data_IF_097940705620
#
_entry.id   IF_097940705620
#
_cell.length_a   1.000
_cell.length_b   1.000
_cell.length_c   1.000
_cell.angle_alpha   90.00
_cell.angle_beta   90.00
_cell.angle_gamma   90.00
#
_symmetry.space_group_name_H-M   'P 1'
#
loop_
_entity.id
_entity.type
_entity.pdbx_description
1 polymer ?
#
# COMPACT_ATOMS: atom_id res chain seq x y z
N UNK A 1 -4.78 4.55 -5.72
CA UNK A 1 -3.96 5.91 -4.84
C UNK A 1 -2.73 5.02 -4.34
N UNK A 2 -1.49 6.36 -4.83
CA UNK A 2 -0.83 6.21 -3.53
C UNK A 2 -0.11 7.28 -2.83
N UNK A 3 -0.48 7.04 -1.45
CA UNK A 3 -0.72 8.17 -0.52
C UNK A 3 0.96 8.58 -0.28
N UNK A 4 1.32 9.84 -0.53
CA UNK A 4 2.65 10.21 -0.37
C UNK A 4 2.73 9.91 1.48
N UNK A 5 4.40 10.04 2.07
CA UNK A 5 4.83 10.48 2.99
C UNK A 5 5.46 11.45 3.76
N UNK A 6 4.22 12.51 4.56
CA UNK A 6 4.60 13.92 4.65
C UNK A 6 5.01 13.34 6.34
N UNK A 7 5.06 12.62 6.90
CA UNK A 7 5.21 12.07 7.93
C UNK A 7 4.42 11.78 8.68
N UNK A 8 3.12 11.33 8.02
CA UNK A 8 2.34 10.39 8.93
C UNK A 8 2.52 9.10 8.73
N UNK A 9 4.30 8.26 8.04
CA UNK A 9 4.43 6.93 8.35
C UNK A 9 5.77 6.98 8.84
N UNK A 10 6.53 6.19 8.56
CA UNK A 10 7.85 5.65 9.30
C UNK A 10 8.62 6.23 8.17
N UNK A 11 9.80 6.71 8.11
CA UNK A 11 10.21 7.94 7.32
C UNK A 11 10.92 6.66 6.76
N UNK A 12 11.22 5.47 6.38
CA UNK A 12 11.44 4.70 4.96
C UNK A 12 10.49 4.30 4.35
N UNK A 13 8.90 4.66 4.80
CA UNK A 13 8.14 4.47 3.52
C UNK A 13 8.17 6.00 2.57
N UNK A 14 8.10 5.46 1.86
CA UNK A 14 7.87 6.77 0.78
C UNK A 14 6.26 6.79 0.22
N UNK A 15 5.57 5.69 0.08
CA UNK A 15 3.86 6.19 -0.39
C UNK A 15 2.99 4.73 -0.47
N UNK A 16 2.13 5.21 0.23
CA UNK A 16 1.36 3.82 1.30
C UNK A 16 0.28 3.34 -0.14
N UNK A 17 -0.63 2.37 -0.65
CA UNK A 17 -1.19 2.11 -1.40
C UNK A 17 -2.26 1.04 -0.30
N UNK A 18 -3.53 1.59 -0.10
CA UNK A 18 -4.07 0.87 0.87
C UNK A 18 -4.96 -0.35 0.68
N UNK A 19 -5.06 -1.35 0.74
CA UNK A 19 -5.93 -2.78 0.41
C UNK A 19 -7.14 -3.09 1.29
N UNK A 20 -8.09 -4.01 0.44
CA UNK A 20 -8.99 -4.39 1.84
C UNK A 20 -8.51 -4.84 2.82
N UNK A 21 -7.41 -6.03 2.59
CA UNK A 21 -6.66 -6.41 3.93
C UNK A 21 -5.56 -6.56 3.91
N UNK A 22 -4.91 -5.09 3.87
CA UNK A 22 -3.66 -4.59 4.43
C UNK A 22 -3.63 -3.33 3.74
N UNK A 23 -1.81 -3.19 3.50
CA UNK A 23 -1.69 -1.67 3.20
C UNK A 23 0.32 -2.78 1.94
N UNK A 24 -0.06 -1.88 1.24
CA UNK A 24 1.58 -1.89 0.37
C UNK A 24 2.09 -0.42 0.69
N UNK A 25 3.34 -0.68 0.52
CA UNK A 25 3.92 0.63 1.09
C UNK A 25 5.41 0.37 0.05
N UNK A 26 5.52 1.92 -0.53
CA UNK A 26 7.23 1.46 -1.47
C UNK A 26 8.07 2.41 -0.53
N UNK A 27 9.32 2.09 -0.71
CA UNK A 27 10.58 2.15 0.34
C UNK A 27 11.45 2.61 -1.05
N UNK A 28 12.99 3.13 -0.69
CA UNK A 28 13.25 3.49 -1.83
C UNK A 28 14.15 1.91 -2.23
N UNK A 29 14.24 1.07 -1.83
CA UNK A 29 14.79 -0.48 -2.09
C UNK A 29 13.94 -1.35 -2.27
N UNK A 30 12.30 -1.41 -1.46
CA UNK A 30 11.95 -2.42 -1.18
C UNK A 30 10.03 -2.50 -1.35
N UNK A 31 9.56 -3.16 -1.74
CA UNK A 31 7.60 -2.86 -1.74
C UNK A 31 7.77 -3.86 -0.49
N UNK A 32 6.58 -3.41 0.51
CA UNK A 32 6.01 -3.93 1.35
C UNK A 32 4.88 -4.38 1.27
N UNK A 33 4.89 -5.36 2.14
CA UNK A 33 2.80 -5.84 2.02
C UNK A 33 2.90 -6.47 3.16
N UNK A 34 1.97 -5.46 3.89
CA UNK A 34 1.65 -5.99 5.37
C UNK A 34 0.00 -6.35 5.25
N UNK A 35 -0.37 -7.75 5.48
CA UNK A 35 -1.06 -8.51 5.74
C UNK A 35 -2.13 -8.46 7.19
N UNK A 36 -3.29 -8.50 7.72
CA UNK A 36 -4.28 -8.96 8.13
C UNK A 36 -5.16 -10.17 8.16
N UNK A 37 -5.22 -10.74 8.65
CA UNK A 37 -6.19 -12.36 8.49
C UNK A 37 -7.38 -11.78 8.63
N UNK A 38 -8.71 -11.74 7.59
CA UNK A 38 -9.77 -11.40 8.27
C UNK A 38 -10.53 -11.75 9.19
N UNK A 39 -11.13 -11.08 9.45
CA UNK A 39 -12.00 -11.25 11.02
C UNK A 39 -13.13 -12.63 10.39
N UNK A 40 -13.73 -13.46 11.33
CA UNK A 40 -14.47 -14.55 10.72
C UNK A 40 -15.55 -14.45 9.89
N UNK A 41 -15.83 -15.19 8.69
CA UNK A 41 -17.34 -14.64 7.62
C UNK A 41 -18.53 -14.77 8.49
N UNK A 42 -18.82 -15.53 9.63
CA UNK A 42 -19.74 -15.75 11.04
C UNK A 42 -20.33 -14.44 11.76
N UNK A 43 -19.85 -13.50 11.20
CA UNK A 43 -20.70 -12.13 11.98
C UNK A 43 -20.04 -11.93 13.52
N UNK A 44 -18.88 -12.98 13.76
CA UNK A 44 -18.07 -12.75 15.33
C UNK A 44 -17.52 -11.79 15.24
N UNK A 45 -17.47 -10.76 16.55
CA UNK A 45 -16.81 -9.71 16.53
C UNK A 45 -15.33 -9.94 16.52
N UNK A 46 -14.82 -8.80 15.74
CA UNK A 46 -13.05 -8.62 15.44
C UNK A 46 -12.16 -9.18 16.62
N UNK A 47 -11.56 -10.02 16.11
CA UNK A 47 -10.63 -10.43 17.24
C UNK A 47 -9.67 -9.79 17.99
N UNK A 48 -9.77 -9.49 19.20
CA UNK A 48 -9.14 -8.37 19.55
C UNK A 48 -7.87 -8.62 19.56
N UNK A 49 -7.05 -7.19 19.45
CA UNK A 49 -5.88 -6.20 19.07
C UNK A 49 -4.54 -7.56 19.35
N UNK A 50 -4.32 -8.32 20.10
CA UNK A 50 -3.18 -9.65 20.69
C UNK A 50 -3.73 -10.82 20.04
N UNK A 51 -4.69 -10.79 19.36
CA UNK A 51 -4.80 -12.24 19.06
C UNK A 51 -4.88 -12.27 17.07
N UNK A 52 -4.57 -11.15 16.52
CA UNK A 52 -4.90 -10.87 15.17
C UNK A 52 -3.80 -11.49 14.21
N UNK A 53 -3.91 -12.44 13.73
CA UNK A 53 -2.72 -13.18 12.93
C UNK A 53 -2.19 -12.08 11.49
N UNK A 54 -1.36 -11.68 11.82
CA UNK A 54 -0.53 -10.32 10.63
C UNK A 54 0.55 -11.55 10.06
N UNK A 55 0.65 -10.94 8.69
CA UNK A 55 2.23 -10.91 8.10
C UNK A 55 2.71 -10.23 7.33
N UNK A 56 3.93 -10.00 7.32
CA UNK A 56 4.71 -8.48 6.43
C UNK A 56 5.56 -9.54 5.56
N UNK A 57 5.36 -9.37 4.13
CA UNK A 57 5.91 -10.00 2.90
C UNK A 57 7.07 -8.26 2.23
N UNK A 58 8.00 -8.91 1.97
CA UNK A 58 8.97 -7.61 1.73
C UNK A 58 9.55 -8.07 0.05
N UNK A 59 9.77 -7.26 -0.71
CA UNK A 59 9.94 -7.35 -2.17
C UNK A 59 10.80 -7.01 -2.14
N UNK A 60 12.37 -7.21 -2.30
CA UNK A 60 13.66 -6.48 -2.43
C UNK A 60 14.14 -6.83 -4.13
N UNK A 61 14.92 -5.73 -4.49
CA UNK A 61 14.82 -6.01 -6.17
C UNK A 61 16.75 -6.09 -6.28
N UNK A 62 16.88 -7.59 -6.23
CA UNK A 62 18.14 -8.00 -6.46
C UNK A 62 19.35 -7.62 -8.08
N UNK A 63 20.18 -6.90 -7.49
CA UNK A 63 20.80 -6.36 -8.62
C UNK A 63 20.78 -4.80 -9.30
N UNK A 64 19.48 -4.73 -7.98
CA UNK A 64 19.03 -3.01 -8.15
C UNK A 64 20.46 -1.66 -8.47
N UNK A 65 20.25 -0.68 -8.59
CA UNK A 65 20.63 0.33 -7.83
C UNK A 65 20.89 0.86 -6.30
N UNK A 66 21.87 1.27 -5.51
CA UNK A 66 22.33 1.58 -4.44
C UNK A 66 21.17 2.70 -3.50
N UNK A 67 20.27 3.27 -4.68
CA UNK A 67 19.29 4.26 -4.78
C UNK A 67 18.55 5.08 -5.65
N UNK A 68 17.76 4.09 -5.91
CA UNK A 68 16.83 4.48 -7.07
C UNK A 68 16.02 5.56 -6.75
N UNK A 69 15.48 6.31 -7.30
CA UNK A 69 14.56 7.98 -7.26
C UNK A 69 13.66 6.95 -7.25
N UNK A 70 12.38 7.53 -6.99
CA UNK A 70 11.29 7.58 -6.54
C UNK A 70 10.39 8.66 -7.11
N UNK A 71 9.96 8.49 -8.61
CA UNK A 71 8.86 9.59 -8.89
C UNK A 71 7.56 9.31 -8.69
N UNK A 72 6.29 10.39 -8.11
CA UNK A 72 5.62 10.02 -8.77
C UNK A 72 4.84 11.00 -9.70
N UNK A 73 3.46 10.49 -10.30
CA UNK A 73 2.78 10.83 -11.56
C UNK A 73 1.33 11.02 -11.16
N UNK A 74 0.52 11.45 -12.44
CA UNK A 74 -0.73 11.44 -12.22
C UNK A 74 -1.31 11.80 -10.74
N UNK A 75 -1.14 13.21 -9.98
CA UNK A 75 -1.85 14.10 -9.13
C UNK A 75 -3.05 13.53 -8.96
N UNK A 76 -3.49 13.51 -7.94
CA UNK A 76 -4.91 13.28 -7.87
C UNK A 76 -5.76 14.51 -7.35
N UNK A 77 -6.75 14.94 -7.80
CA UNK A 77 -7.73 15.77 -6.54
C UNK A 77 -8.47 15.34 -5.16
N UNK A 78 -8.30 13.76 -5.33
CA UNK A 78 -8.50 13.39 -3.58
C UNK A 78 -7.47 14.45 -2.81
N UNK A 79 -7.99 14.68 -1.64
CA UNK A 79 -7.11 15.14 -0.46
C UNK A 79 -7.41 14.18 0.92
N UNK A 80 -6.00 13.71 0.95
CA UNK A 80 -6.26 12.72 2.17
C UNK A 80 -5.82 13.68 3.47
N UNK A 81 -6.53 13.34 4.97
CA UNK A 81 -6.72 14.12 5.70
C UNK A 81 -5.88 13.14 7.23
N UNK A 82 -5.11 13.05 8.25
CA UNK A 82 -4.57 12.56 9.32
C UNK A 82 -5.07 13.24 10.30
N UNK A 83 -6.05 13.53 11.08
CA UNK A 83 -6.44 14.12 12.45
C UNK A 83 -5.80 12.86 13.14
N UNK A 84 -4.87 13.06 13.96
CA UNK A 84 -4.58 11.98 15.01
C UNK A 84 -3.70 12.73 15.98
N UNK A 85 -4.45 12.60 17.17
CA UNK A 85 -3.87 13.27 18.52
C UNK A 85 -4.88 14.61 18.36
N UNK A 86 -4.73 15.03 19.85
CA UNK A 86 -5.45 16.22 20.42
C UNK A 86 -4.77 17.48 20.22
N UNK A 87 -3.33 17.53 19.52
CA UNK A 87 -2.52 19.08 19.14
C UNK A 87 -3.17 18.69 17.48
N UNK A 88 -3.89 20.28 16.88
CA UNK A 88 -4.38 20.55 15.86
C UNK A 88 -2.85 20.35 15.20
N UNK A 89 -1.97 20.81 15.54
CA UNK A 89 -0.94 21.64 14.95
C UNK A 89 0.04 20.42 14.57
N UNK A 90 -0.12 19.38 15.25
CA UNK A 90 0.34 17.85 14.80
C UNK A 90 -0.75 17.18 13.54
N UNK A 91 -1.59 18.03 13.08
CA UNK A 91 -2.69 17.28 12.19
C UNK A 91 -2.26 17.46 10.52
N UNK A 92 -2.43 16.63 9.89
CA UNK A 92 -2.10 16.59 8.43
C UNK A 92 -2.70 16.76 7.60
N UNK A 93 -2.74 17.63 7.31
CA UNK A 93 -4.08 17.96 6.17
C UNK A 93 -3.64 18.09 4.33
N UNK A 94 -4.40 17.75 3.55
CA UNK A 94 -4.21 17.64 2.07
C UNK A 94 -2.81 17.11 1.73
N UNK A 95 -2.71 16.18 1.88
CA UNK A 95 -2.06 14.54 2.29
C UNK A 95 -1.99 14.39 0.24
N UNK A 96 -1.12 14.47 -0.51
CA UNK A 96 -0.57 13.97 -1.79
C UNK A 96 -1.23 12.80 -2.23
N UNK A 97 -2.24 12.28 -3.07
CA UNK A 97 -2.46 11.29 -3.81
C UNK A 97 -1.77 11.07 -4.89
N UNK A 98 -1.40 10.26 -5.46
CA UNK A 98 -0.99 10.32 -6.92
C UNK A 98 -1.43 8.68 -7.91
N UNK A 99 -1.49 8.85 -8.66
CA UNK A 99 -2.22 8.05 -9.65
C UNK A 99 -1.57 6.76 -9.52
N UNK A 100 -0.26 6.95 -9.67
CA UNK A 100 1.05 5.72 -9.91
C UNK A 100 2.44 6.29 -9.45
N UNK A 101 3.59 5.99 -8.98
CA UNK A 101 4.62 5.81 -8.65
C UNK A 101 5.64 4.92 -9.43
N UNK A 102 6.86 5.80 -9.93
CA UNK A 102 7.88 4.85 -10.80
C UNK A 102 9.50 4.71 -9.83
N UNK A 103 9.61 3.44 -9.85
CA UNK A 103 11.37 3.40 -9.35
C UNK A 103 11.93 4.07 -10.96
N UNK A 104 12.92 5.01 -10.79
CA UNK A 104 13.41 5.26 -11.79
C UNK A 104 14.84 4.47 -11.62
N UNK A 105 15.22 4.56 -13.12
CA UNK A 105 16.58 3.37 -13.28
C UNK A 105 16.87 2.57 -12.25
N UNK A 106 16.06 1.65 -12.06
CA UNK A 106 15.82 0.98 -10.84
C UNK A 106 16.64 -0.61 -11.06
N UNK A 107 17.16 -1.37 -12.29
CA UNK A 107 18.03 -1.35 -13.24
C UNK A 107 18.46 -0.67 -13.86
N UNK A 108 20.04 -1.15 -14.90
CA UNK A 108 20.57 0.04 -16.12
C UNK A 108 19.35 -0.16 -16.83
N UNK A 109 18.85 1.28 -17.37
CA UNK A 109 18.10 1.21 -18.24
C UNK A 109 16.61 0.55 -18.06
N UNK A 110 16.15 0.29 -17.02
CA UNK A 110 15.08 -0.56 -16.57
C UNK A 110 14.32 0.47 -15.29
N UNK A 111 13.49 1.17 -15.74
CA UNK A 111 12.18 1.63 -14.44
C UNK A 111 11.13 0.32 -14.18
N UNK A 112 10.62 0.74 -12.71
CA UNK A 112 9.51 -0.03 -12.57
C UNK A 112 8.70 1.00 -12.17
N UNK A 113 7.76 0.88 -13.04
CA UNK A 113 6.15 1.40 -12.82
C UNK A 113 5.38 1.21 -12.39
N UNK A 114 4.51 1.33 -10.89
CA UNK A 114 2.92 0.98 -10.40
C UNK A 114 2.16 1.94 -10.62
N UNK A 115 0.79 1.98 -11.07
CA UNK A 115 -0.51 2.42 -11.32
C UNK A 115 -1.59 1.62 -10.00
N UNK A 116 -2.17 2.34 -10.27
CA UNK A 116 -3.52 2.40 -9.85
C UNK A 116 -4.71 3.06 -10.39
N UNK A 117 -5.41 1.74 -11.04
CA UNK A 117 -6.75 1.69 -11.91
C UNK A 117 -7.90 1.17 -11.37
N UNK A 118 -9.30 1.73 -11.04
CA UNK A 118 -10.53 0.75 -10.70
C UNK A 118 -10.18 -0.07 -9.67
N UNK A 119 -9.31 0.55 -8.42
CA UNK A 119 -9.19 -0.78 -7.31
C UNK A 119 -8.44 -2.01 -7.30
N UNK A 120 -7.64 -1.91 -8.59
CA UNK A 120 -6.31 -2.83 -9.28
C UNK A 120 -5.38 -2.27 -9.48
N UNK A 121 -4.10 -2.47 -8.65
CA UNK A 121 -2.51 -2.83 -8.68
C UNK A 121 -2.19 -3.12 -10.20
N UNK A 122 -1.94 -2.12 -10.73
CA UNK A 122 -0.72 -2.59 -12.28
C UNK A 122 0.62 -2.17 -11.71
N UNK A 123 1.08 -2.85 -11.91
CA UNK A 123 2.70 -2.51 -12.44
C UNK A 123 3.52 -3.83 -13.78
N UNK A 124 4.06 -2.70 -14.18
CA UNK A 124 5.33 -2.92 -15.17
C UNK A 124 6.54 -2.41 -15.43
N UNK A 125 7.67 -3.19 -15.90
CA UNK A 125 8.83 -3.30 -16.20
C UNK A 125 9.30 -2.43 -17.60
N UNK A 126 9.37 -0.59 -17.27
CA UNK A 126 9.94 0.28 -18.82
C UNK A 126 11.55 -0.06 -18.74
N UNK A 127 11.30 -0.67 -19.78
CA UNK A 127 12.69 -0.72 -20.73
C UNK A 127 12.81 0.60 -21.47
N UNK A 128 14.03 1.14 -20.89
CA UNK A 128 14.32 2.38 -21.54
C UNK A 128 15.45 1.99 -22.43
N UNK A 129 16.39 2.85 -22.99
CA UNK A 129 17.68 3.00 -23.80
C UNK A 129 18.52 1.92 -23.28
N UNK A 130 19.28 1.20 -24.06
CA UNK A 130 19.86 -0.06 -23.26
C UNK A 130 19.56 -0.72 -22.23
N UNK A 131 18.84 -1.33 -22.00
CA UNK A 131 17.57 -1.97 -20.86
C UNK A 131 18.29 -3.18 -20.60
N UNK A 132 18.59 -3.82 -21.96
CA UNK A 132 18.88 -5.48 -22.13
C UNK A 132 19.84 -5.81 -21.29
N UNK A 133 20.87 -5.25 -20.90
CA UNK A 133 21.59 -5.49 -19.86
C UNK A 133 21.32 -5.58 -18.27
N UNK A 134 20.45 -4.30 -18.20
CA UNK A 134 19.37 -4.11 -17.20
C UNK A 134 19.14 -5.68 -16.50
N UNK A 135 18.03 -6.03 -17.61
CA UNK A 135 16.93 -6.96 -17.25
C UNK A 135 17.45 -8.23 -17.39
N UNK A 136 18.84 -8.52 -17.81
CA UNK A 136 19.29 -9.94 -17.90
C UNK A 136 19.73 -10.33 -16.45
N UNK A 137 19.56 -9.44 -15.28
CA UNK A 137 20.58 -9.09 -13.85
C UNK A 137 18.78 -9.00 -12.96
N UNK A 138 17.90 -8.78 -13.49
CA UNK A 138 16.52 -8.57 -12.75
C UNK A 138 16.26 -9.52 -11.69
N UNK A 139 16.14 -9.71 -10.50
CA UNK A 139 15.76 -10.49 -9.82
C UNK A 139 14.89 -10.08 -8.86
N UNK A 140 13.68 -10.76 -8.33
CA UNK A 140 13.00 -9.97 -7.42
C UNK A 140 13.09 -11.33 -5.82
N UNK A 141 13.38 -10.94 -4.50
CA UNK A 141 14.09 -11.55 -3.68
C UNK A 141 12.24 -11.26 -2.73
N UNK A 142 11.55 -12.14 -2.29
CA UNK A 142 10.36 -12.66 -1.36
C UNK A 142 10.93 -12.98 -0.10
N UNK A 143 10.98 -12.18 0.94
CA UNK A 143 11.18 -12.33 2.66
C UNK A 143 9.60 -12.54 2.94
N UNK A 144 9.24 -13.39 4.18
CA UNK A 144 8.19 -13.28 5.03
C UNK A 144 6.89 -13.88 4.45
N UNK A 145 6.85 -14.69 3.32
CA UNK A 145 5.96 -15.64 2.74
C UNK A 145 6.40 -17.04 3.80
N UNK A 146 5.34 -17.77 3.42
CA UNK A 146 5.85 -19.69 3.50
C UNK A 146 6.05 -20.19 2.72
N UNK A 147 5.35 -19.95 1.29
CA UNK A 147 5.69 -20.64 -0.03
C UNK A 147 5.59 -19.34 -0.85
N UNK A 148 6.26 -19.89 -2.03
CA UNK A 148 6.30 -18.42 -3.38
C UNK A 148 6.55 -19.90 -4.33
N UNK A 149 5.28 -19.14 -5.12
CA UNK A 149 5.51 -20.37 -6.53
C UNK A 149 5.09 -19.06 -7.21
N UNK A 150 5.38 -19.53 -8.57
CA UNK A 150 4.80 -18.40 -10.09
C UNK A 150 4.28 -19.32 -10.81
N UNK A 151 2.67 -19.16 -11.23
CA UNK A 151 1.81 -19.78 -12.09
C UNK A 151 1.63 -19.11 -13.27
N UNK A 152 0.81 -19.11 -14.12
CA UNK A 152 0.56 -18.00 -15.66
C UNK A 152 0.70 -16.74 -14.83
N UNK A 153 2.16 -16.42 -14.92
CA UNK A 153 2.24 -14.67 -14.54
C UNK A 153 1.94 -14.48 -13.72
N UNK A 154 1.49 -15.05 -12.48
CA UNK A 154 0.72 -14.54 -11.37
C UNK A 154 1.95 -15.25 -10.07
N UNK A 155 2.31 -14.27 -9.27
CA UNK A 155 3.01 -14.69 -8.43
C UNK A 155 2.18 -14.91 -7.01
N UNK A 156 2.16 -16.03 -6.61
CA UNK A 156 1.06 -16.78 -5.42
C UNK A 156 2.32 -17.40 -4.13
N UNK A 157 1.78 -16.23 -3.52
CA UNK A 157 2.35 -16.26 -1.85
C UNK A 157 1.40 -16.92 -0.83
N UNK A 158 1.60 -17.80 0.27
CA UNK A 158 1.05 -18.08 1.17
C UNK A 158 1.65 -17.65 2.47
N UNK A 159 0.79 -17.23 3.52
CA UNK A 159 1.61 -16.64 4.67
C UNK A 159 0.36 -17.21 5.92
N UNK A 160 0.71 -16.76 6.85
CA UNK A 160 -0.09 -17.35 8.30
C UNK A 160 -1.39 -16.27 8.34
N UNK A 161 -1.22 -14.94 7.40
CA UNK A 161 -2.35 -14.24 7.18
C UNK A 161 -3.12 -14.28 6.34
N UNK A 162 -2.91 -15.69 5.43
CA UNK A 162 -3.81 -15.70 4.25
C UNK A 162 -2.73 -16.09 3.04
N UNK A 163 -3.55 -16.33 1.87
CA UNK A 163 -2.71 -16.17 0.90
C UNK A 163 -2.77 -15.11 -0.17
N UNK A 164 -1.67 -15.21 -0.60
CA UNK A 164 -1.81 -13.35 -1.74
C UNK A 164 -1.43 -13.81 -3.08
N UNK A 165 -1.91 -13.68 -3.89
CA UNK A 165 -1.68 -13.52 -5.26
C UNK A 165 -1.41 -12.12 -6.04
N UNK A 166 -0.74 -11.64 -6.66
CA UNK A 166 -0.13 -10.48 -7.30
C UNK A 166 0.62 -11.09 -8.79
N UNK A 167 0.36 -10.43 -9.75
CA UNK A 167 0.88 -10.53 -11.29
C UNK A 167 2.37 -9.59 -11.11
N UNK A 168 3.14 -10.95 -11.71
CA UNK A 168 4.20 -10.19 -12.03
C UNK A 168 4.49 -9.40 -12.84
N UNK A 169 5.58 -7.65 -12.80
CA UNK A 169 5.11 -6.95 -13.54
C UNK A 169 5.29 -7.32 -14.86
N UNK A 170 4.65 -6.46 -15.58
CA UNK A 170 4.68 -6.50 -17.27
C UNK A 170 5.92 -6.38 -17.66
N UNK A 171 5.83 -7.15 -18.99
CA UNK A 171 7.33 -6.57 -19.90
C UNK A 171 6.39 -6.41 -21.27
N UNK A 172 6.76 -5.18 -22.20
CA UNK A 172 6.47 -5.32 -23.56
C UNK A 172 7.23 -5.78 -24.26
N UNK A 173 7.64 -7.54 -24.64
CA UNK A 173 8.31 -7.76 -25.44
C UNK A 173 7.52 -9.15 -25.78
N UNK A 174 8.32 -9.95 -26.69
CA UNK A 174 7.80 -11.28 -27.53
C UNK A 174 7.94 -12.06 -27.43
N UNK A 175 9.46 -12.49 -26.27
CA UNK A 175 9.91 -13.39 -25.41
C UNK A 175 10.21 -12.76 -24.34
N UNK A 176 10.29 -13.73 -23.13
CA UNK A 176 11.03 -13.74 -22.23
C UNK A 176 11.63 -15.24 -21.24
N UNK A 177 12.44 -15.15 -20.45
CA UNK A 177 12.68 -16.31 -19.72
C UNK A 177 11.92 -16.87 -18.74
N UNK A 178 11.58 -18.22 -18.31
CA UNK A 178 10.34 -18.46 -17.53
C UNK A 178 10.90 -18.19 -16.08
N UNK A 179 10.33 -17.29 -15.49
CA UNK A 179 10.45 -16.99 -13.98
C UNK A 179 10.57 -18.31 -12.87
N UNK A 180 12.21 -18.59 -12.68
CA UNK A 180 12.71 -19.40 -11.78
C UNK A 180 12.73 -19.13 -9.98
N UNK A 181 11.87 -19.74 -9.24
CA UNK A 181 11.55 -19.66 -7.39
C UNK A 181 12.85 -20.68 -6.62
N UNK A 182 13.68 -20.05 -6.25
CA UNK A 182 14.71 -20.84 -5.31
C UNK A 182 14.60 -20.07 -4.27
N UNK A 183 15.00 -20.99 -3.15
CA UNK A 183 14.54 -21.18 -1.79
C UNK A 183 15.74 -20.42 -1.19
N UNK A 184 16.30 -19.43 -0.78
CA UNK A 184 17.27 -19.11 0.18
C UNK A 184 17.35 -19.55 1.24
N UNK A 185 16.21 -20.14 2.07
CA UNK A 185 16.07 -20.01 3.14
C UNK A 185 15.04 -20.07 3.76
N UNK A 186 14.72 -20.48 4.97
CA UNK A 186 13.29 -20.27 5.88
C UNK A 186 12.26 -18.91 5.04
N UNK A 187 11.34 -18.67 4.49
CA UNK A 187 10.71 -17.75 4.12
C UNK A 187 11.35 -16.90 3.37
N UNK A 188 12.75 -17.21 2.39
CA UNK A 188 13.28 -16.04 1.86
C UNK A 188 13.55 -17.18 0.49
N UNK A 189 12.68 -16.48 -0.55
CA UNK A 189 13.05 -16.80 -1.86
C UNK A 189 13.48 -15.92 -2.93
N UNK A 190 13.89 -16.31 -4.12
CA UNK A 190 14.61 -15.50 -5.05
C UNK A 190 13.36 -15.96 -6.24
N UNK A 191 13.37 -14.90 -7.10
CA UNK A 191 12.57 -15.15 -8.40
C UNK A 191 13.89 -14.45 -9.34
N UNK A 192 14.24 -15.42 -10.45
CA UNK A 192 14.87 -14.97 -11.09
C UNK A 192 14.00 -14.74 -12.41
N UNK A 193 14.08 -13.62 -13.69
CA UNK A 193 13.45 -13.10 -14.41
C UNK A 193 11.92 -12.90 -14.28
N UNK A 194 11.75 -12.21 -12.87
CA UNK A 194 10.37 -11.69 -12.26
C UNK A 194 9.35 -10.80 -13.28
N UNK A 195 9.12 -11.46 -14.22
CA UNK A 195 7.95 -10.26 -15.61
C UNK A 195 7.42 -11.37 -16.16
N UNK A 196 6.14 -10.60 -16.39
CA UNK A 196 4.81 -11.58 -17.21
C UNK A 196 5.26 -10.44 -18.83
N UNK A 197 4.76 -11.36 -19.78
CA UNK A 197 4.71 -11.03 -21.25
C UNK A 197 3.25 -10.73 -20.94
N UNK A 198 3.14 -9.03 -21.15
CA UNK A 198 1.76 -8.53 -22.07
C UNK A 198 2.22 -7.80 -22.78
N UNK A 199 1.13 -7.13 -23.52
CA UNK A 199 0.75 -5.93 -24.30
C UNK A 199 0.35 -5.01 -23.57
N UNK A 200 1.42 -3.47 -23.85
CA UNK A 200 1.73 -2.01 -23.07
C UNK A 200 -0.24 -1.96 -23.27
N UNK A 201 -0.87 -2.01 -21.94
CA UNK A 201 -1.76 -1.21 -22.17
C UNK A 201 -1.31 0.04 -21.61
N UNK A 202 -1.47 1.06 -22.72
CA UNK A 202 -1.12 2.67 -22.29
C UNK A 202 -1.80 2.43 -20.95
N UNK A 203 -1.37 3.24 -20.17
CA UNK A 203 -1.85 3.59 -18.71
C UNK A 203 -3.01 4.32 -19.15
N UNK A 204 -4.59 3.56 -19.11
CA UNK A 204 -5.88 4.14 -19.60
C UNK A 204 -5.86 5.55 -18.82
N UNK A 205 -5.83 6.94 -19.14
CA UNK A 205 -6.11 8.42 -18.55
C UNK A 205 -7.22 8.01 -17.53
N UNK A 206 -6.48 8.25 -16.46
CA UNK A 206 -7.33 7.45 -14.93
C UNK A 206 -8.90 7.56 -15.32
N UNK A 207 -9.52 6.39 -15.35
CA UNK A 207 -11.32 6.04 -14.90
C UNK A 207 -11.03 7.08 -13.85
N UNK A 208 -12.09 8.19 -13.73
CA UNK A 208 -12.26 8.97 -12.67
C UNK A 208 -12.71 8.47 -11.72
N UNK A 209 -12.46 7.48 -10.35
CA UNK A 209 -12.99 7.55 -9.43
C UNK A 209 -12.68 8.63 -8.87
N UNK A 210 -14.49 9.17 -8.48
CA UNK A 210 -14.06 10.67 -7.71
C UNK A 210 -14.29 9.98 -6.10
N UNK A 211 -13.18 9.75 -5.90
CA UNK A 211 -12.72 9.98 -4.80
C UNK A 211 -12.84 10.97 -3.83
N UNK A 212 -14.14 11.60 -3.30
CA UNK A 212 -13.60 13.16 -2.51
C UNK A 212 -12.65 13.69 -1.84
N UNK A 213 -12.54 12.55 -0.61
CA UNK A 213 -11.69 12.91 0.20
C UNK A 213 -11.81 10.95 1.07
N UNK A 214 -10.35 10.73 1.55
CA UNK A 214 -10.22 9.82 2.53
C UNK A 214 -9.37 10.22 3.68
N UNK A 215 -9.55 9.11 4.49
CA UNK A 215 -8.94 10.20 5.89
C UNK A 215 -9.07 8.85 7.05
N UNK A 216 -8.26 9.23 8.22
CA UNK A 216 -7.86 8.61 9.49
C UNK A 216 -8.31 9.21 10.70
N UNK A 217 -9.30 8.92 11.45
CA UNK A 217 -9.77 9.79 12.85
C UNK A 217 -9.21 8.69 13.62
N UNK A 218 -8.89 8.98 14.62
CA UNK A 218 -8.36 8.14 15.99
C UNK A 218 -7.30 8.69 17.15
N UNK A 219 -7.00 8.09 18.15
CA UNK A 219 -6.25 8.66 19.21
C UNK A 219 -4.96 7.04 19.06
N UNK A 220 -4.41 7.66 20.51
CA UNK A 220 -3.75 6.56 20.90
C UNK A 220 -4.25 4.70 21.79
N UNK A 221 -5.65 4.80 21.62
CA UNK A 221 -6.25 4.03 21.95
C UNK A 221 -7.14 3.24 20.67
N UNK A 222 -8.38 2.76 21.44
CA UNK A 222 -9.55 1.99 20.62
C UNK A 222 -10.25 2.92 20.59
N UNK A 223 -10.58 3.27 18.91
CA UNK A 223 -11.54 4.32 18.22
C UNK A 223 -12.26 3.65 17.01
N UNK A 224 -13.24 3.76 17.29
CA UNK A 224 -14.59 3.07 16.34
C UNK A 224 -15.44 4.49 16.05
N UNK A 225 -15.55 4.55 14.33
CA UNK A 225 -16.69 4.98 13.87
C UNK A 225 -18.15 3.75 13.68
N UNK A 226 -19.17 4.62 13.96
CA UNK A 226 -20.16 4.06 13.80
C UNK A 226 -21.30 4.54 13.21
N UNK A 227 -21.18 5.62 12.36
CA UNK A 227 -21.85 6.31 11.22
C UNK A 227 -21.45 7.22 10.70
N UNK A 228 -21.63 7.62 9.61
CA UNK A 228 -21.49 8.89 8.92
C UNK A 228 -22.35 9.81 8.34
N UNK A 229 -22.56 10.40 7.98
CA UNK A 229 -23.57 11.84 7.02
C UNK A 229 -22.92 12.61 6.68
N UNK A 230 -23.23 12.90 5.12
CA UNK A 230 -22.37 14.08 4.61
C UNK A 230 -23.81 14.91 4.41
N UNK A 231 -23.66 16.69 4.79
CA UNK A 231 -24.83 17.82 4.34
C UNK A 231 -24.39 18.23 2.68
N UNK A 232 -25.34 19.21 2.03
CA UNK A 232 -25.52 19.44 1.13
C UNK A 232 -23.69 20.20 0.89
N UNK A 233 -22.92 20.63 1.86
CA UNK A 233 -22.10 21.44 1.27
C UNK A 233 -20.46 20.32 1.41
N UNK A 234 -21.01 19.32 1.45
CA UNK A 234 -19.53 18.04 1.17
C UNK A 234 -18.96 17.96 2.57
N UNK A 235 -19.57 18.52 3.89
CA UNK A 235 -18.49 18.04 5.18
C UNK A 235 -19.26 16.77 6.05
N UNK A 236 -18.74 15.86 5.86
CA UNK A 236 -18.52 14.82 6.46
C UNK A 236 -18.59 14.71 8.00
N UNK A 237 -19.87 13.93 8.52
CA UNK A 237 -20.13 14.00 10.06
C UNK A 237 -19.65 12.56 10.49
N UNK A 238 -18.87 12.04 11.30
CA UNK A 238 -18.59 11.01 11.88
C UNK A 238 -18.93 10.66 13.12
N UNK A 239 -19.81 9.42 13.40
CA UNK A 239 -20.06 9.98 14.73
C UNK A 239 -19.63 8.53 15.66
N UNK A 240 -19.24 8.25 16.43
CA UNK A 240 -18.82 6.92 17.13
C UNK A 240 -18.26 7.14 18.57
N UNK A 241 -17.18 5.78 18.52
CA UNK A 241 -16.63 5.75 20.46
C UNK A 241 -14.90 5.89 20.31
N UNK A 242 -14.61 6.79 21.46
CA UNK A 242 -13.27 7.18 21.75
C UNK A 242 -12.70 6.08 22.83
N UNK A 243 -12.18 5.79 23.52
CA UNK A 243 -11.47 5.39 24.43
C UNK A 243 -10.03 5.97 24.68
N UNK A 244 -9.53 6.81 23.39
CA UNK A 244 -8.36 7.80 23.30
C UNK A 244 -8.48 9.03 24.20
N UNK A 245 -7.37 9.32 25.17
CA UNK A 245 -7.72 10.32 25.96
C UNK A 245 -6.93 11.88 25.09
N UNK A 246 -6.55 11.14 23.96
CA UNK A 246 -5.81 12.31 22.86
C UNK A 246 -6.73 12.16 21.72
N UNK A 247 -7.87 11.77 21.48
CA UNK A 247 -8.63 11.82 20.74
C UNK A 247 -9.03 12.95 19.58
N UNK A 248 -8.74 13.38 18.68
CA UNK A 248 -9.43 14.66 17.89
C UNK A 248 -10.09 15.50 17.64
N UNK A 249 -10.92 16.00 19.17
CA UNK A 249 -11.63 16.59 19.40
C UNK A 249 -11.18 18.05 19.56
N UNK A 250 -11.53 19.35 18.27
CA UNK A 250 -10.78 20.73 18.41
C UNK A 250 -12.24 21.43 19.18
N UNK A 251 -13.56 21.19 19.09
CA UNK A 251 -14.69 22.05 19.47
C UNK A 251 -15.58 20.93 19.52
N UNK A 252 -16.27 21.26 20.62
CA UNK A 252 -17.18 20.39 21.78
C UNK A 252 -17.39 20.49 22.99
N UNK A 253 -18.52 20.04 23.89
CA UNK A 253 -19.13 20.19 24.90
C UNK A 253 -18.33 19.96 26.05
N UNK A 254 -17.45 18.89 25.70
CA UNK A 254 -16.53 18.12 26.23
C UNK A 254 -15.27 17.58 25.60
N UNK A 255 -14.16 18.50 25.40
CA UNK A 255 -13.11 18.12 24.50
C UNK A 255 -12.32 17.09 25.45
N UNK A 256 -12.04 17.16 26.68
CA UNK A 256 -11.57 15.83 27.57
C UNK A 256 -12.30 13.91 27.58
N UNK A 257 -10.66 13.67 27.49
CA UNK A 257 -11.51 12.26 28.23
C UNK A 257 -11.76 11.98 29.46
N UNK A 258 -12.96 11.83 29.56
CA UNK A 258 -14.11 11.82 30.85
C UNK A 258 -14.05 10.96 31.54
N UNK A 259 -14.07 9.53 31.13
CA UNK A 259 -14.59 8.27 31.16
C UNK A 259 -13.63 6.88 30.93
N UNK A 260 -14.02 6.33 30.64
CA UNK A 260 -13.74 4.83 30.23
C UNK A 260 -13.78 4.77 28.38
N UNK A 261 -14.89 5.71 28.07
CA UNK A 261 -15.30 5.91 26.53
C UNK A 261 -15.86 6.83 26.57
N UNK A 262 -16.09 8.11 25.76
CA UNK A 262 -16.61 9.10 25.37
C UNK A 262 -17.13 9.17 23.86
N UNK A 263 -18.52 9.83 22.72
CA UNK A 263 -19.01 9.51 22.18
C UNK A 263 -18.14 11.05 21.52
N UNK A 264 -18.19 10.54 20.47
CA UNK A 264 -17.55 11.83 19.15
C UNK A 264 -18.63 11.82 17.86
N UNK A 265 -18.33 12.42 17.47
CA UNK A 265 -19.63 13.74 16.14
C UNK A 265 -18.07 14.22 15.18
#
# INVERSE_FOLDING_TARGET
MFIENVGQMASEARYQVRGANGAMWLTDNAIWISLQAQSHPDGSPPVPEGDMTAANVKLTFVGAATNPQLEAFDRLDTTVNYFTGRDSSEWLTNVPAWGGVRYMNLFPGVDLELSGQDSNLAWQWICGTNCQAGMENMQLRVEGADTVQVQDGVLQLETVAGAVALPLPMLATHSLPQPVVTSQGERDFVITSPASIGLRTPAAAPGQVNLIYSGFLGGSAWDEARDIAVDSDGNAYVTGGTWSSNFPTVIGPDPTNSGFSDAFV
#
